data_IF_406844516079
#
_entry.id   IF_406844516079
#
_cell.length_a   1.000
_cell.length_b   1.000
_cell.length_c   1.000
_cell.angle_alpha   90.00
_cell.angle_beta   90.00
_cell.angle_gamma   90.00
#
_symmetry.space_group_name_H-M   'P 1'
#
loop_
_entity.id
_entity.type
_entity.pdbx_description
1 polymer ?
#
# COMPACT_ATOMS: atom_id res chain seq x y z
N UNK A 1 12.69 14.90 26.95
CA UNK A 1 12.46 13.10 26.68
C UNK A 1 13.47 13.38 25.41
N UNK A 2 14.57 12.31 25.34
CA UNK A 2 15.13 11.26 24.54
C UNK A 2 13.85 10.92 23.26
N UNK A 3 13.43 11.51 22.22
CA UNK A 3 13.07 10.60 21.02
C UNK A 3 13.46 9.59 20.65
N UNK A 4 13.25 8.44 21.33
CA UNK A 4 13.77 6.93 20.72
C UNK A 4 13.55 7.21 18.83
N UNK A 5 14.93 7.29 18.42
CA UNK A 5 14.63 7.13 16.95
C UNK A 5 14.26 5.26 16.14
N UNK A 6 12.82 5.48 16.05
CA UNK A 6 12.29 4.52 15.78
C UNK A 6 12.63 3.87 14.42
N UNK A 7 12.60 3.29 13.93
CA UNK A 7 12.93 2.57 12.60
C UNK A 7 11.75 2.54 11.71
N UNK A 8 12.10 2.65 10.61
CA UNK A 8 10.56 2.64 9.67
C UNK A 8 10.48 1.18 8.85
N UNK A 9 10.53 0.25 9.84
CA UNK A 9 9.92 -1.01 9.66
C UNK A 9 9.15 -1.28 7.87
N UNK A 10 9.53 -2.24 7.31
CA UNK A 10 8.45 -2.39 6.04
C UNK A 10 8.70 -1.00 5.09
N UNK A 11 9.53 -0.14 4.90
CA UNK A 11 9.60 0.78 3.90
C UNK A 11 9.79 0.01 3.02
N UNK A 12 10.78 -1.07 3.04
CA UNK A 12 10.96 -1.66 1.44
C UNK A 12 10.07 -2.89 1.00
N UNK A 13 9.80 -3.22 1.77
CA UNK A 13 8.56 -4.01 1.86
C UNK A 13 7.28 -3.26 0.97
N UNK A 14 6.79 -2.26 1.44
CA UNK A 14 5.95 -1.50 0.70
C UNK A 14 6.60 -1.08 -0.36
N UNK A 15 7.67 -0.84 -1.04
CA UNK A 15 7.68 -0.43 -2.31
C UNK A 15 7.94 -1.59 -3.45
N UNK A 16 8.06 -2.70 -2.89
CA UNK A 16 8.37 -4.31 -3.45
C UNK A 16 6.78 -4.42 -3.82
N UNK A 17 5.72 -4.45 -2.94
CA UNK A 17 4.42 -4.49 -3.32
C UNK A 17 3.94 -3.63 -4.38
N UNK A 18 3.90 -2.04 -3.96
CA UNK A 18 3.99 -1.23 -4.90
C UNK A 18 4.51 -1.20 -6.17
N UNK A 19 5.31 -1.89 -6.59
CA UNK A 19 5.95 -2.25 -7.75
C UNK A 19 5.26 -3.08 -7.75
N UNK A 20 5.20 -4.49 -7.24
CA UNK A 20 4.35 -5.72 -8.09
C UNK A 20 2.78 -5.93 -8.35
N UNK A 21 2.09 -4.85 -7.45
CA UNK A 21 0.90 -4.81 -7.81
C UNK A 21 0.56 -4.01 -9.01
N UNK A 22 0.84 -3.57 -9.66
CA UNK A 22 0.83 -2.70 -11.26
C UNK A 22 0.56 -3.77 -12.29
N UNK A 23 1.66 -4.61 -11.92
CA UNK A 23 1.68 -5.56 -12.78
C UNK A 23 0.60 -7.25 -12.79
N UNK A 24 0.61 -7.37 -11.39
CA UNK A 24 -0.98 -8.30 -11.31
C UNK A 24 -2.13 -7.68 -11.87
N UNK A 25 -2.22 -6.10 -12.03
CA UNK A 25 -3.33 -5.47 -12.69
C UNK A 25 -3.28 -6.23 -14.18
N UNK A 26 -2.47 -5.43 -14.68
CA UNK A 26 -1.52 -5.32 -15.87
C UNK A 26 -2.34 -7.56 -16.56
N UNK A 27 -1.64 -7.83 -15.50
CA UNK A 27 -1.91 -9.15 -15.94
C UNK A 27 -3.18 -9.57 -16.22
N UNK A 28 -4.20 -9.24 -14.98
CA UNK A 28 -5.42 -9.73 -14.93
C UNK A 28 -6.20 -8.67 -16.26
N UNK A 29 -5.91 -7.90 -16.65
CA UNK A 29 -6.67 -7.20 -17.96
C UNK A 29 -6.43 -7.94 -18.77
N UNK A 30 -5.14 -8.25 -18.88
CA UNK A 30 -4.80 -9.28 -19.91
C UNK A 30 -5.24 -10.37 -20.27
N UNK A 31 -5.66 -11.19 -19.12
CA UNK A 31 -6.40 -12.57 -19.11
C UNK A 31 -7.70 -12.29 -18.93
N UNK A 32 -8.29 -11.21 -18.78
CA UNK A 32 -9.88 -11.01 -18.81
C UNK A 32 -10.08 -11.62 -17.43
N UNK A 33 -9.05 -12.23 -16.29
CA UNK A 33 -9.51 -12.49 -14.72
C UNK A 33 -8.99 -11.91 -14.07
N UNK A 34 -9.43 -11.05 -12.88
CA UNK A 34 -8.71 -10.22 -11.74
C UNK A 34 -8.23 -11.36 -10.65
N UNK A 35 -8.94 -12.62 -10.57
CA UNK A 35 -7.84 -13.82 -9.68
C UNK A 35 -6.34 -13.45 -9.84
N UNK A 36 -5.80 -12.68 -11.02
CA UNK A 36 -4.68 -12.84 -11.31
C UNK A 36 -3.63 -11.23 -10.85
N UNK A 37 -4.41 -10.79 -9.74
CA UNK A 37 -3.99 -9.38 -9.02
C UNK A 37 -3.27 -9.97 -8.00
N UNK A 38 -3.57 -10.66 -7.46
CA UNK A 38 -2.56 -11.69 -6.50
C UNK A 38 -1.33 -11.92 -6.84
N UNK A 39 -0.87 -12.06 -8.05
CA UNK A 39 0.38 -12.36 -8.47
C UNK A 39 1.53 -10.85 -8.71
N UNK A 40 0.97 -10.14 -8.68
CA UNK A 40 1.52 -8.62 -8.25
C UNK A 40 2.44 -8.85 -7.19
N UNK A 41 1.38 -9.14 -6.28
CA UNK A 41 1.73 -8.87 -4.60
C UNK A 41 3.04 -10.64 -4.61
N UNK A 42 2.38 -11.17 -5.02
CA UNK A 42 3.37 -12.84 -4.59
C UNK A 42 4.70 -12.39 -5.16
N UNK A 43 4.77 -11.36 -6.33
CA UNK A 43 6.26 -11.24 -7.13
C UNK A 43 6.73 -9.77 -6.25
N UNK A 44 5.74 -9.23 -5.84
CA UNK A 44 6.22 -7.72 -5.18
C UNK A 44 6.81 -8.09 -3.52
N UNK A 45 6.21 -8.85 -3.02
CA UNK A 45 6.38 -8.80 -1.53
C UNK A 45 8.17 -9.61 -0.95
N UNK A 46 8.38 -10.96 -1.89
CA UNK A 46 9.80 -11.05 -2.12
C UNK A 46 10.64 -10.40 -2.30
N UNK A 47 10.81 -9.63 -3.32
CA UNK A 47 11.48 -8.56 -3.68
C UNK A 47 11.74 -7.24 -2.50
N UNK A 48 10.62 -6.93 -1.71
CA UNK A 48 10.81 -6.23 -0.90
C UNK A 48 10.93 -6.77 0.56
N UNK A 49 10.85 -7.38 0.73
CA UNK A 49 11.12 -8.63 2.02
C UNK A 49 13.17 -8.53 2.11
N UNK A 50 13.20 -8.99 0.17
CA UNK A 50 15.23 -9.26 0.30
C UNK A 50 15.91 -7.66 0.25
N UNK A 51 14.75 -6.70 -0.09
CA UNK A 51 15.50 -4.92 0.13
C UNK A 51 15.45 -4.64 1.36
N UNK A 52 14.16 -4.96 2.41
CA UNK A 52 14.32 -4.76 4.04
C UNK A 52 15.52 -5.76 4.20
N UNK A 53 15.85 -7.08 4.41
CA UNK A 53 16.37 -7.81 5.18
C UNK A 53 18.34 -6.95 4.96
N UNK A 54 18.56 -6.40 3.62
CA UNK A 54 19.67 -5.85 3.12
C UNK A 54 20.11 -4.52 3.84
N UNK A 55 18.83 -3.58 3.68
CA UNK A 55 18.88 -2.72 4.29
C UNK A 55 19.14 -2.81 5.79
N UNK A 56 18.50 -3.79 7.04
CA UNK A 56 18.61 -4.00 7.80
C UNK A 56 19.91 -4.37 8.20
N UNK A 57 21.13 -5.52 7.35
CA UNK A 57 22.73 -5.61 6.98
C UNK A 57 23.20 -4.21 6.95
N UNK A 58 23.06 -3.54 5.87
CA UNK A 58 23.72 -2.29 5.65
C UNK A 58 23.58 -1.09 6.73
N UNK A 59 22.79 -1.12 7.58
CA UNK A 59 22.73 0.17 8.92
C UNK A 59 21.79 1.16 8.01
N UNK A 60 21.36 1.08 6.86
CA UNK A 60 20.55 2.27 6.04
C UNK A 60 18.96 1.72 6.36
N UNK A 61 18.51 1.63 7.44
CA UNK A 61 17.20 1.11 7.73
C UNK A 61 16.55 2.71 8.24
N UNK A 62 15.62 3.46 7.05
CA UNK A 62 15.23 4.69 7.19
C UNK A 62 14.35 4.98 8.63
N UNK A 63 14.74 5.88 9.71
CA UNK A 63 14.46 6.64 10.30
C UNK A 63 13.25 6.80 10.23
N UNK A 64 12.08 6.93 11.45
CA UNK A 64 10.63 7.51 11.75
C UNK A 64 11.03 9.09 11.52
N UNK A 65 10.96 10.05 11.45
CA UNK A 65 10.39 11.29 11.41
C UNK A 65 9.33 11.43 11.72
N UNK A 66 9.06 12.73 12.86
CA UNK A 66 7.69 13.02 13.51
C UNK A 66 6.31 13.36 12.54
N UNK A 67 7.08 14.05 11.57
CA UNK A 67 6.65 14.34 10.19
C UNK A 67 6.15 13.20 9.78
N UNK A 68 6.72 11.95 9.58
CA UNK A 68 6.00 11.24 8.85
C UNK A 68 4.58 10.62 10.19
N UNK A 69 4.54 10.25 11.15
CA UNK A 69 3.27 10.27 12.05
C UNK A 69 1.96 10.94 11.54
N UNK A 70 2.44 12.59 11.37
CA UNK A 70 1.66 13.33 11.01
C UNK A 70 1.05 13.16 9.95
N UNK A 71 1.62 12.91 9.42
CA UNK A 71 1.36 12.22 7.54
C UNK A 71 0.52 10.82 7.73
N UNK A 72 1.18 10.32 8.31
CA UNK A 72 0.28 9.32 8.35
C UNK A 72 -1.17 9.14 9.40
N UNK A 73 -1.20 9.53 10.23
CA UNK A 73 -2.86 10.24 10.75
C UNK A 73 -3.73 11.04 9.59
N UNK A 74 -2.94 11.98 9.15
CA UNK A 74 -3.34 12.58 7.88
C UNK A 74 -4.28 11.74 6.47
N UNK A 75 -3.02 10.69 5.92
CA UNK A 75 -3.32 10.19 5.09
C UNK A 75 -4.16 8.87 5.32
N UNK A 76 -4.27 8.74 6.53
CA UNK A 76 -5.54 7.63 7.14
C UNK A 76 -6.91 8.30 6.96
N UNK A 77 -6.84 9.65 7.50
CA UNK A 77 -8.31 10.15 7.60
C UNK A 77 -8.78 10.61 6.39
N UNK A 78 -7.90 10.88 5.24
CA UNK A 78 -8.07 11.28 3.75
C UNK A 78 -8.75 9.94 3.17
N UNK A 79 -8.04 8.97 3.11
CA UNK A 79 -8.37 7.46 2.90
C UNK A 79 -9.43 6.63 3.17
N UNK A 80 -9.89 7.07 4.62
CA UNK A 80 -11.25 7.15 4.88
C UNK A 80 -12.50 7.91 4.66
N UNK A 81 -11.86 8.64 4.28
CA UNK A 81 -12.97 10.02 3.63
C UNK A 81 -13.65 9.48 2.30
N UNK A 82 -12.23 9.36 1.78
CA UNK A 82 -12.50 9.16 0.52
C UNK A 82 -13.23 7.86 -0.38
N UNK A 83 -13.14 6.43 0.82
CA UNK A 83 -13.54 5.02 0.70
C UNK A 83 -14.54 5.25 1.18
N UNK A 84 -15.13 6.39 2.11
CA UNK A 84 -16.74 6.08 2.55
C UNK A 84 -17.37 7.02 1.10
N UNK A 85 -16.83 8.40 0.92
CA UNK A 85 -17.76 8.87 -0.21
C UNK A 85 -17.69 7.73 -1.65
N UNK A 86 -16.60 7.00 -2.25
CA UNK A 86 -16.53 5.70 -3.01
C UNK A 86 -17.70 5.09 -2.89
N UNK A 87 -18.05 4.67 -1.52
CA UNK A 87 -19.40 3.37 -1.24
C UNK A 87 -20.23 4.06 -1.28
N UNK A 88 -20.76 4.95 -0.92
CA UNK A 88 -22.07 5.61 -0.83
C UNK A 88 -21.92 6.22 -2.19
N UNK A 89 -21.40 6.75 -2.95
CA UNK A 89 -21.44 7.01 -4.53
C UNK A 89 -22.17 5.99 -5.17
N UNK A 90 -21.34 4.56 -5.12
CA UNK A 90 -21.41 3.59 -5.59
C UNK A 90 -23.22 2.72 -5.03
N UNK A 91 -23.29 3.13 -4.01
CA UNK A 91 -24.80 2.55 -3.01
C UNK A 91 -25.85 3.67 -3.73
N UNK A 92 -25.76 5.09 -3.96
CA UNK A 92 -26.77 5.94 -4.35
C UNK A 92 -26.72 5.21 -6.17
N UNK A 93 -26.03 5.59 -6.98
CA UNK A 93 -25.89 4.65 -8.54
C UNK A 93 -26.49 3.46 -8.59
N UNK A 94 -26.46 2.25 -7.19
CA UNK A 94 -27.22 1.03 -7.41
C UNK A 94 -28.63 1.37 -7.29
N UNK A 95 -28.87 2.09 -6.40
CA UNK A 95 -30.24 1.86 -6.16
C UNK A 95 -31.17 3.08 -7.15
N UNK A 96 -30.12 4.23 -7.72
CA UNK A 96 -31.18 4.90 -9.00
C UNK A 96 -31.08 4.05 -10.31
N UNK A 97 -29.85 3.26 -10.61
CA UNK A 97 -30.44 1.76 -11.60
C UNK A 97 -31.31 0.81 -11.08
N UNK A 98 -31.35 0.45 -9.93
CA UNK A 98 -32.73 -0.50 -9.64
C UNK A 98 -34.09 -0.02 -9.98
N UNK A 99 -34.17 1.29 -9.05
CA UNK A 99 -35.53 2.18 -9.25
C UNK A 99 -35.70 2.50 -10.77
#
# INVERSE_FOLDING_TARGET
MEIKKQKAQGYYVMIGILMGFPMGIALSLALGNFAFVGTGIAIGLPIGIALEEKAKKEGKVRELNENDLILRKKLFRVTLILLTLTVLGLVTFLLFRLS
#
